data_IF_252832501122
#
_entry.id   IF_252832501122
#
_cell.length_a   1.000
_cell.length_b   1.000
_cell.length_c   1.000
_cell.angle_alpha   90.00
_cell.angle_beta   90.00
_cell.angle_gamma   90.00
#
_symmetry.space_group_name_H-M   'P 1'
#
loop_
_entity.id
_entity.type
_entity.pdbx_description
1 polymer ?
#
# COMPACT_ATOMS: atom_id res chain seq x y z
N UNK A 1 -1.76 7.52 -38.81
CA UNK A 1 -1.30 8.66 -38.29
C UNK A 1 -1.97 8.89 -36.98
N UNK A 2 -2.97 8.29 -36.40
CA UNK A 2 -3.88 8.86 -35.60
C UNK A 2 -3.37 8.15 -34.43
N UNK A 3 -2.73 6.82 -34.60
CA UNK A 3 -2.05 6.15 -33.28
C UNK A 3 -0.98 6.47 -32.19
N UNK A 4 -0.11 7.59 -33.29
CA UNK A 4 1.66 8.14 -32.60
C UNK A 4 0.88 9.38 -31.66
N UNK A 5 0.08 10.58 -32.60
CA UNK A 5 -0.66 11.24 -31.16
C UNK A 5 -0.87 10.98 -29.99
N UNK A 6 -1.66 10.25 -30.39
CA UNK A 6 -2.14 9.17 -28.63
C UNK A 6 -1.57 9.20 -28.02
N UNK A 7 -0.30 7.81 -28.22
CA UNK A 7 1.24 7.59 -27.37
C UNK A 7 1.23 8.90 -26.67
N UNK A 8 1.87 9.81 -27.71
CA UNK A 8 2.83 11.36 -27.46
C UNK A 8 1.68 11.93 -26.79
N UNK A 9 0.71 12.37 -26.35
CA UNK A 9 0.08 12.86 -25.68
C UNK A 9 -0.19 12.29 -24.20
N UNK A 10 -0.42 10.78 -24.00
CA UNK A 10 -0.57 10.49 -23.00
C UNK A 10 1.00 10.42 -22.33
N UNK A 11 2.08 10.08 -22.88
CA UNK A 11 3.04 10.18 -22.86
C UNK A 11 3.62 11.67 -21.84
N UNK A 12 3.06 12.77 -22.73
CA UNK A 12 3.13 14.69 -21.73
C UNK A 12 2.75 14.33 -20.52
N UNK A 13 0.86 13.76 -21.02
CA UNK A 13 0.34 13.98 -19.56
C UNK A 13 1.18 13.50 -18.75
N UNK A 14 1.36 12.06 -18.26
CA UNK A 14 1.58 11.18 -17.74
C UNK A 14 3.46 12.35 -17.14
N UNK A 15 3.89 12.63 -17.49
CA UNK A 15 5.40 13.64 -17.18
C UNK A 15 4.48 14.42 -16.66
N UNK A 16 3.54 15.67 -16.47
CA UNK A 16 3.03 16.71 -15.97
C UNK A 16 2.37 16.20 -14.87
N UNK A 17 1.80 15.21 -14.71
CA UNK A 17 1.19 14.45 -13.94
C UNK A 17 2.64 13.85 -12.62
N UNK A 18 3.55 13.71 -13.09
CA UNK A 18 4.70 13.16 -12.32
C UNK A 18 5.41 14.27 -11.61
N UNK A 19 5.24 15.60 -12.61
CA UNK A 19 6.12 16.75 -11.98
C UNK A 19 5.36 17.21 -11.14
N UNK A 20 3.57 17.32 -11.28
CA UNK A 20 2.96 18.11 -9.97
C UNK A 20 2.81 17.02 -9.21
N UNK A 21 3.29 15.65 -9.31
CA UNK A 21 2.93 14.76 -7.78
C UNK A 21 4.12 14.71 -6.85
N UNK A 22 5.50 15.00 -7.65
CA UNK A 22 6.86 15.08 -7.30
C UNK A 22 6.95 16.18 -6.56
N UNK A 23 6.07 17.30 -7.01
CA UNK A 23 6.30 18.76 -5.95
C UNK A 23 5.34 18.52 -5.22
N UNK A 24 4.14 17.79 -5.15
CA UNK A 24 3.31 18.00 -4.14
C UNK A 24 4.01 18.56 -2.86
N UNK A 25 3.48 19.60 -1.83
CA UNK A 25 3.89 19.88 -0.14
C UNK A 25 4.37 18.94 0.63
N UNK A 26 3.43 17.62 0.36
CA UNK A 26 3.14 17.20 1.86
C UNK A 26 3.41 15.52 1.10
N UNK A 27 3.82 15.71 -0.24
CA UNK A 27 4.89 14.26 -0.57
C UNK A 27 6.48 13.96 -0.20
N UNK A 28 6.64 12.96 1.10
CA UNK A 28 8.08 13.03 1.64
C UNK A 28 9.06 13.32 0.66
N UNK A 29 9.75 13.79 1.01
CA UNK A 29 11.28 13.79 0.38
C UNK A 29 11.89 12.80 0.28
N UNK A 30 12.04 12.00 1.19
CA UNK A 30 12.73 10.42 0.91
C UNK A 30 11.99 9.72 -0.32
N UNK A 31 10.75 9.40 -0.38
CA UNK A 31 9.53 9.45 -1.59
C UNK A 31 9.74 10.13 -3.07
N UNK A 32 10.38 11.82 -2.79
CA UNK A 32 10.78 12.19 -4.05
C UNK A 32 11.92 11.82 -4.54
N UNK A 33 13.14 11.50 -3.51
CA UNK A 33 14.76 11.12 -4.16
C UNK A 33 14.50 9.76 -4.71
N UNK A 34 13.87 9.14 -4.18
CA UNK A 34 13.71 7.40 -4.84
C UNK A 34 12.63 7.29 -6.33
N UNK A 35 12.05 8.01 -6.14
CA UNK A 35 10.91 8.36 -7.53
C UNK A 35 12.25 9.31 -8.70
N UNK A 36 13.21 10.06 -7.74
CA UNK A 36 13.78 10.63 -9.18
C UNK A 36 14.90 9.39 -9.89
N UNK A 37 15.31 8.02 -8.48
CA UNK A 37 16.18 7.80 -9.13
C UNK A 37 15.14 6.32 -9.95
N UNK A 38 14.19 5.82 -9.58
CA UNK A 38 13.90 4.78 -10.06
C UNK A 38 11.97 4.84 -10.61
N UNK A 39 11.46 6.50 -10.43
CA UNK A 39 10.40 6.03 -11.16
C UNK A 39 9.82 5.97 -12.44
N UNK A 40 10.92 6.04 -13.75
CA UNK A 40 10.53 5.51 -14.93
C UNK A 40 10.92 4.48 -15.23
N UNK A 41 10.92 3.79 -13.81
CA UNK A 41 11.54 1.88 -14.11
C UNK A 41 10.04 1.28 -14.26
N UNK A 42 9.93 0.49 -15.30
CA UNK A 42 8.19 -0.50 -15.36
C UNK A 42 8.39 -1.37 -14.50
N UNK A 43 7.04 -1.21 -14.14
CA UNK A 43 6.84 -2.50 -12.72
C UNK A 43 6.66 -3.78 -13.37
N UNK A 44 7.56 -4.64 -13.08
CA UNK A 44 6.82 -6.32 -13.39
C UNK A 44 6.01 -6.99 -12.70
N UNK A 45 6.01 -6.34 -11.40
CA UNK A 45 5.30 -6.76 -10.35
C UNK A 45 4.86 -6.32 -9.50
N UNK A 46 3.24 -6.06 -9.58
CA UNK A 46 2.83 -6.06 -7.70
C UNK A 46 1.82 -7.23 -7.42
N UNK A 47 2.28 -7.18 -5.53
CA UNK A 47 2.20 -7.60 -5.10
C UNK A 47 1.48 -7.18 -3.25
N UNK A 48 -0.16 -7.82 -3.15
CA UNK A 48 -0.53 -7.18 -1.84
C UNK A 48 -0.15 -7.91 -0.93
N UNK A 49 0.90 -7.04 0.06
CA UNK A 49 0.57 -8.02 1.33
C UNK A 49 0.19 -7.30 2.47
N UNK A 50 -0.47 -8.76 3.73
CA UNK A 50 -0.90 -8.28 4.81
C UNK A 50 0.45 -9.19 5.85
N UNK A 51 0.04 -7.88 7.04
CA UNK A 51 0.78 -8.45 8.35
C UNK A 51 0.28 -8.02 9.18
N UNK A 52 -0.28 -9.15 10.53
CA UNK A 52 -0.46 -8.98 11.48
C UNK A 52 -0.10 -8.14 12.36
N UNK A 53 -0.74 -6.72 13.07
CA UNK A 53 -0.38 -5.84 13.99
C UNK A 53 1.14 -6.64 15.14
N UNK A 54 1.71 -6.42 15.37
CA UNK A 54 2.64 -7.01 16.37
C UNK A 54 1.78 -6.57 17.54
N UNK A 55 1.33 -5.24 17.85
CA UNK A 55 0.18 -5.13 19.03
C UNK A 55 -0.35 -5.51 19.19
N UNK A 56 -1.51 -6.74 18.28
CA UNK A 56 -2.79 -6.36 17.92
C UNK A 56 -3.18 -6.71 19.42
N UNK A 57 -2.34 -8.07 20.38
CA UNK A 57 -2.69 -8.77 21.55
C UNK A 57 -3.14 -7.64 22.51
N UNK A 58 -2.57 -6.56 22.53
CA UNK A 58 -2.27 -5.41 23.62
C UNK A 58 -3.27 -4.74 23.40
N UNK A 59 -3.69 -4.27 21.82
CA UNK A 59 -5.11 -3.53 21.20
C UNK A 59 -6.19 -4.49 21.84
N UNK A 60 -6.22 -5.31 21.55
CA UNK A 60 -7.45 -6.71 21.76
C UNK A 60 -7.59 -6.19 23.36
N UNK A 61 -6.56 -6.69 24.08
CA UNK A 61 -6.59 -6.53 25.45
C UNK A 61 -7.56 -5.50 25.59
N UNK A 62 -7.04 -4.52 25.75
CA UNK A 62 -7.30 -2.93 25.98
C UNK A 62 -8.62 -2.50 25.79
N UNK A 63 -9.12 -3.06 23.94
CA UNK A 63 -10.25 -2.56 23.54
C UNK A 63 -10.93 -3.21 24.02
N UNK A 64 -11.18 -4.17 24.48
CA UNK A 64 -12.29 -5.62 24.90
C UNK A 64 -12.54 -5.39 26.21
N UNK A 65 -11.63 -4.57 27.72
CA UNK A 65 -11.19 -4.59 28.67
C UNK A 65 -12.46 -3.02 28.81
N UNK A 66 -12.12 -2.03 28.20
CA UNK A 66 -12.98 -0.80 27.75
C UNK A 66 -14.33 -0.93 27.13
N UNK A 67 -14.38 -1.88 26.35
CA UNK A 67 -16.21 -2.67 25.93
C UNK A 67 -16.64 -2.93 26.48
N UNK A 68 -16.40 -3.92 27.48
CA UNK A 68 -16.55 -5.22 28.36
C UNK A 68 -17.06 -6.30 27.31
N UNK A 69 -15.66 -6.82 26.69
CA UNK A 69 -15.57 -7.84 25.02
C UNK A 69 -16.43 -7.41 23.93
N UNK A 70 -17.53 -6.55 23.95
CA UNK A 70 -18.12 -6.23 22.79
C UNK A 70 -17.56 -5.82 21.71
N UNK A 71 -16.09 -5.44 21.60
CA UNK A 71 -15.10 -5.07 20.56
C UNK A 71 -14.83 -6.67 19.91
N UNK A 72 -14.57 -7.46 20.34
CA UNK A 72 -14.24 -8.88 19.89
C UNK A 72 -15.91 -9.12 19.54
N UNK A 73 -16.68 -9.13 20.07
CA UNK A 73 -18.18 -10.23 19.73
C UNK A 73 -18.35 -9.46 18.32
N UNK A 74 -18.59 -7.58 18.30
CA UNK A 74 -18.22 -7.23 16.88
C UNK A 74 -17.13 -7.71 15.93
N UNK A 75 -15.68 -8.08 16.36
CA UNK A 75 -14.91 -8.18 15.06
C UNK A 75 -15.38 -9.70 14.74
N UNK A 76 -15.85 -10.49 15.67
CA UNK A 76 -16.38 -12.20 15.52
C UNK A 76 -17.69 -11.92 14.35
N UNK A 77 -18.18 -11.10 14.54
CA UNK A 77 -19.64 -10.40 13.89
C UNK A 77 -19.55 -10.04 12.57
N UNK A 78 -18.37 -9.11 12.23
CA UNK A 78 -17.84 -8.76 10.94
C UNK A 78 -17.23 -10.37 10.17
N UNK A 79 -16.75 -11.38 10.83
CA UNK A 79 -15.77 -12.00 10.07
C UNK A 79 -14.10 -11.77 10.20
N UNK A 80 -13.60 -11.21 11.36
CA UNK A 80 -12.49 -10.78 11.00
C UNK A 80 -11.91 -11.83 12.22
N UNK A 81 -10.85 -12.26 11.75
CA UNK A 81 -9.72 -13.28 12.57
C UNK A 81 -8.69 -12.66 13.06
N UNK A 82 -8.23 -11.61 12.30
CA UNK A 82 -6.71 -10.58 12.11
C UNK A 82 -7.18 -9.15 12.31
N UNK A 83 -6.68 -8.11 12.55
CA UNK A 83 -6.28 -6.78 12.21
C UNK A 83 -4.81 -6.91 11.71
N UNK A 84 -4.97 -6.34 10.35
CA UNK A 84 -3.74 -6.54 9.36
C UNK A 84 -2.97 -4.98 9.06
N UNK A 85 -2.03 -4.79 8.26
CA UNK A 85 -1.29 -3.87 8.08
C UNK A 85 -1.28 -4.42 6.54
N UNK A 86 -1.87 -3.42 5.84
CA UNK A 86 -1.74 -3.78 3.96
C UNK A 86 -0.47 -2.80 3.45
N UNK A 87 0.21 -3.31 2.59
CA UNK A 87 1.01 -2.78 1.75
C UNK A 87 1.06 -3.41 0.47
N UNK A 88 2.18 -2.44 -0.44
CA UNK A 88 2.26 -3.05 -2.04
C UNK A 88 3.88 -3.23 -2.01
N UNK A 89 3.93 -4.65 -2.51
CA UNK A 89 5.22 -4.74 -3.18
C UNK A 89 5.71 -4.76 -4.36
N UNK A 90 6.38 -3.49 -4.61
CA UNK A 90 6.48 -3.62 -6.57
C UNK A 90 7.43 -4.14 -6.55
N UNK A 91 7.96 -5.12 -7.97
CA UNK A 91 8.86 -5.35 -8.06
C UNK A 91 9.20 -4.35 -9.86
N UNK A 92 10.23 -3.53 -10.05
CA UNK A 92 10.64 -3.03 -10.95
C UNK A 92 11.34 -3.63 -11.64
N UNK A 93 12.25 -3.07 -13.18
CA UNK A 93 12.85 -3.23 -13.51
C UNK A 93 14.77 -2.48 -12.90
N UNK A 94 15.42 -2.84 -12.93
CA UNK A 94 16.44 -2.09 -12.01
C UNK A 94 17.78 -2.46 -13.39
N UNK A 95 17.53 -1.13 -14.18
CA UNK A 95 19.00 -1.18 -14.37
C UNK A 95 19.69 -0.12 -14.06
N UNK A 96 20.02 0.12 -12.63
CA UNK A 96 20.76 0.55 -11.48
C UNK A 96 21.32 0.06 -10.79
N UNK A 97 21.37 -0.92 -11.09
CA UNK A 97 22.22 -1.97 -10.18
C UNK A 97 22.05 -2.86 -9.12
N UNK A 98 20.82 -2.35 -8.38
CA UNK A 98 20.85 -2.69 -6.52
C UNK A 98 19.57 -3.85 -6.59
N UNK A 99 20.22 -5.50 -6.78
CA UNK A 99 19.51 -6.41 -6.92
C UNK A 99 19.22 -6.69 -5.36
N UNK A 100 17.63 -6.25 -4.95
CA UNK A 100 17.35 -7.09 -3.12
C UNK A 100 16.75 -8.01 -3.95
N UNK A 101 16.50 -8.85 -4.23
CA UNK A 101 15.56 -10.20 -4.73
C UNK A 101 16.86 -11.31 -5.30
N UNK A 102 17.99 -10.98 -5.45
CA UNK A 102 19.13 -12.10 -5.70
C UNK A 102 19.50 -12.67 -4.42
N UNK A 103 19.29 -11.89 -3.28
CA UNK A 103 19.57 -12.18 -1.64
C UNK A 103 18.29 -12.97 -1.10
N UNK A 104 17.44 -13.23 -1.53
CA UNK A 104 16.05 -13.91 -1.50
C UNK A 104 15.62 -15.27 -1.61
N UNK A 105 15.68 -15.29 -3.54
CA UNK A 105 15.57 -16.12 -3.85
C UNK A 105 16.59 -17.01 -4.60
N UNK A 106 17.23 -18.37 -4.02
CA UNK A 106 18.44 -19.08 -4.03
C UNK A 106 17.98 -19.40 -5.74
N UNK A 107 16.84 -19.28 -5.96
CA UNK A 107 16.38 -20.18 -7.39
C UNK A 107 16.22 -18.71 -9.08
N UNK A 108 16.89 -17.51 -8.31
CA UNK A 108 16.51 -16.92 -9.03
C UNK A 108 17.21 -16.90 -10.19
N UNK A 109 16.62 -16.89 -11.90
CA UNK A 109 17.99 -17.01 -12.37
C UNK A 109 18.78 -15.49 -12.53
N UNK A 110 19.93 -16.00 -12.64
CA UNK A 110 20.93 -14.95 -13.29
C UNK A 110 20.53 -14.07 -14.56
N UNK A 111 19.35 -13.06 -14.10
CA UNK A 111 19.33 -12.41 -15.49
C UNK A 111 19.61 -11.23 -15.86
N UNK A 112 20.16 -10.60 -16.56
CA UNK A 112 20.93 -9.71 -16.97
C UNK A 112 20.83 -8.11 -16.58
N UNK A 113 19.25 -8.35 -16.63
CA UNK A 113 18.57 -7.39 -15.74
C UNK A 113 18.38 -7.33 -14.80
N UNK A 114 18.59 -6.36 -13.37
CA UNK A 114 18.44 -6.49 -12.20
C UNK A 114 17.23 -6.59 -11.95
N UNK A 115 16.67 -6.83 -10.77
CA UNK A 115 15.14 -6.26 -10.14
C UNK A 115 15.56 -5.49 -8.73
N UNK A 116 14.50 -4.50 -8.67
CA UNK A 116 14.31 -3.88 -7.36
C UNK A 116 12.89 -4.38 -6.98
N UNK A 117 12.77 -4.40 -5.23
CA UNK A 117 11.76 -4.73 -4.69
C UNK A 117 11.39 -3.45 -3.85
N UNK A 118 10.34 -2.60 -3.89
CA UNK A 118 9.99 -1.86 -3.40
C UNK A 118 8.58 -1.79 -2.26
N UNK A 119 8.40 -1.44 -1.29
CA UNK A 119 7.71 -1.45 -0.45
C UNK A 119 6.78 -0.23 -0.49
N UNK A 120 5.58 0.65 -1.06
CA UNK A 120 5.01 1.41 -0.82
C UNK A 120 3.59 0.84 0.05
N UNK A 121 3.62 1.56 1.10
CA UNK A 121 2.24 2.19 2.65
C UNK A 121 1.86 3.09 2.45
N UNK A 122 0.90 2.52 3.36
CA UNK A 122 0.80 3.94 3.90
C UNK A 122 1.42 4.09 5.64
N UNK A 123 1.56 4.96 5.96
CA UNK A 123 2.30 5.26 7.56
C UNK A 123 1.20 6.97 7.86
N UNK A 124 2.05 7.58 8.58
CA UNK A 124 1.51 8.99 8.53
C UNK A 124 1.07 9.68 6.98
N UNK A 125 2.18 9.07 6.23
CA UNK A 125 2.00 9.77 4.70
C UNK A 125 2.42 8.80 4.16
N UNK A 126 2.50 8.71 2.72
CA UNK A 126 3.14 8.06 1.56
C UNK A 126 4.27 7.53 2.16
N UNK A 127 4.80 6.19 2.13
CA UNK A 127 6.15 5.66 2.56
C UNK A 127 6.29 4.60 1.27
N UNK A 128 7.64 5.01 0.82
CA UNK A 128 8.18 4.78 -0.43
C UNK A 128 9.44 3.61 0.08
N UNK A 129 10.01 2.64 -0.08
CA UNK A 129 11.30 2.27 0.72
C UNK A 129 11.18 0.58 0.60
N UNK A 130 13.13 0.40 0.72
CA UNK A 130 13.19 -1.23 0.61
C UNK A 130 12.42 -1.88 1.63
N UNK A 131 11.98 -3.21 1.22
CA UNK A 131 11.40 -3.83 1.96
C UNK A 131 12.63 -4.52 3.20
N UNK A 132 11.87 -4.86 4.61
CA UNK A 132 12.42 -5.73 5.66
C UNK A 132 12.01 -7.28 5.78
N UNK A 133 12.83 -7.83 5.73
CA UNK A 133 12.82 -9.30 5.80
C UNK A 133 13.21 -10.30 7.04
N UNK A 134 12.41 -10.95 6.98
CA UNK A 134 10.99 -11.44 6.49
C UNK A 134 9.74 -10.91 6.93
N UNK A 135 9.95 -9.84 7.50
CA UNK A 135 8.87 -9.16 8.70
C UNK A 135 7.18 -8.80 7.25
N UNK A 136 8.20 -8.83 5.81
CA UNK A 136 7.38 -8.41 4.62
C UNK A 136 6.98 -9.30 3.53
N UNK A 137 7.35 -10.60 4.16
CA UNK A 137 6.81 -12.14 2.61
C UNK A 137 5.98 -13.26 3.92
N UNK A 138 5.01 -12.84 4.31
CA UNK A 138 4.34 -13.48 5.49
C UNK A 138 2.67 -13.92 4.44
N UNK A 139 2.02 -13.31 4.17
CA UNK A 139 0.72 -13.42 3.33
C UNK A 139 1.29 -11.87 2.04
N UNK A 140 0.94 -13.08 0.97
CA UNK A 140 1.41 -12.11 -0.49
C UNK A 140 0.29 -12.36 -1.38
N UNK A 141 -0.25 -11.67 -2.05
CA UNK A 141 -1.36 -11.94 -3.49
C UNK A 141 -0.96 -11.00 -4.74
N UNK A 142 -1.09 -12.06 -5.46
CA UNK A 142 -0.43 -11.31 -6.69
C UNK A 142 -1.79 -10.16 -7.20
N UNK A 143 -0.81 -8.72 -8.14
CA UNK A 143 -1.82 -7.90 -8.36
C UNK A 143 -1.65 -8.12 -10.01
N UNK A 144 -2.19 -8.63 -10.91
CA UNK A 144 -1.76 -9.10 -12.16
C UNK A 144 -2.21 -7.22 -12.59
N UNK A 145 -0.98 -7.12 -13.74
CA UNK A 145 -1.06 -5.94 -14.29
C UNK A 145 -1.93 -6.07 -15.68
N UNK A 146 -2.65 -5.11 -16.30
CA UNK A 146 -3.05 -5.10 -17.58
C UNK A 146 -2.21 -5.51 -19.04
N UNK A 147 -2.76 -6.58 -19.41
CA UNK A 147 -1.55 -6.84 -20.88
C UNK A 147 -1.93 -5.78 -21.89
N UNK A 148 -0.41 -5.35 -22.41
CA UNK A 148 0.11 -4.61 -23.21
C UNK A 148 -0.18 -3.18 -22.87
N UNK A 149 -0.50 -3.09 -21.84
CA UNK A 149 -0.47 -1.14 -20.60
C UNK A 149 0.65 -1.52 -19.89
N UNK A 150 1.84 -1.18 -20.12
CA UNK A 150 3.12 -0.84 -19.51
C UNK A 150 2.53 0.07 -18.13
N UNK A 151 3.24 0.30 -17.14
CA UNK A 151 2.92 0.87 -15.96
C UNK A 151 4.24 1.25 -15.11
N UNK A 152 4.56 2.05 -15.28
CA UNK A 152 5.87 2.86 -14.48
C UNK A 152 5.47 3.34 -13.20
N UNK A 153 6.35 3.16 -12.37
CA UNK A 153 6.19 3.49 -10.56
C UNK A 153 5.88 4.94 -10.44
N UNK A 154 6.30 5.78 -11.14
CA UNK A 154 5.70 7.24 -11.32
C UNK A 154 4.04 7.43 -11.65
N UNK A 155 4.09 6.73 -12.37
CA UNK A 155 2.61 6.89 -12.95
C UNK A 155 1.55 5.76 -11.71
N UNK A 156 2.03 5.06 -11.22
CA UNK A 156 1.21 4.38 -10.57
C UNK A 156 0.97 5.30 -9.01
N UNK A 157 2.14 5.71 -8.74
CA UNK A 157 2.10 6.92 -7.56
C UNK A 157 1.24 7.95 -8.12
N UNK A 158 1.30 8.90 -9.13
CA UNK A 158 0.78 9.94 -9.47
C UNK A 158 -0.93 9.57 -9.79
N UNK A 159 -1.31 8.61 -10.23
CA UNK A 159 -2.46 8.60 -11.13
C UNK A 159 -3.39 8.28 -9.43
N UNK A 160 -2.92 7.69 -8.75
CA UNK A 160 -3.54 7.59 -7.65
C UNK A 160 -3.29 9.15 -6.22
N UNK A 161 -2.10 9.64 -6.78
CA UNK A 161 -2.24 10.85 -5.97
C UNK A 161 -3.40 11.95 -6.37
N UNK A 162 -3.68 12.12 -8.20
CA UNK A 162 -4.36 13.15 -8.47
C UNK A 162 -6.00 12.46 -8.20
N UNK A 163 -5.74 10.99 -7.98
CA UNK A 163 -7.75 10.93 -7.81
C UNK A 163 -8.14 10.87 -6.05
N UNK A 164 -7.61 11.02 -5.55
CA UNK A 164 -7.83 11.62 -3.52
C UNK A 164 -7.56 12.79 -3.23
N UNK A 165 -8.38 13.35 -2.93
CA UNK A 165 -8.15 14.73 -1.77
C UNK A 165 -7.78 13.92 -0.89
N UNK A 166 -7.84 13.02 -0.05
CA UNK A 166 -7.62 12.66 1.63
C UNK A 166 -5.98 11.51 1.14
N UNK A 167 -5.58 11.80 0.02
CA UNK A 167 -4.22 10.79 -0.16
C UNK A 167 -3.28 10.77 1.07
N UNK A 168 -2.68 12.06 1.42
CA UNK A 168 -2.11 12.30 2.58
C UNK A 168 -2.36 12.39 4.09
N UNK A 169 -3.63 12.59 4.35
CA UNK A 169 -4.38 12.39 5.53
C UNK A 169 -4.56 10.38 5.93
N UNK A 170 -4.08 10.57 6.90
CA UNK A 170 -4.32 9.67 7.99
C UNK A 170 -5.90 9.19 9.48
N UNK A 171 -6.92 8.64 8.56
CA UNK A 171 -7.65 8.24 9.66
C UNK A 171 -8.32 7.23 10.04
N UNK A 172 -7.58 6.18 10.86
CA UNK A 172 -8.16 4.98 11.37
C UNK A 172 -9.25 5.06 11.89
N UNK A 173 -10.20 5.93 12.72
CA UNK A 173 -11.62 6.21 12.79
C UNK A 173 -12.50 6.60 11.49
N UNK A 174 -11.93 6.99 10.77
CA UNK A 174 -13.25 6.94 9.47
C UNK A 174 -12.78 5.86 8.24
N UNK A 175 -12.10 5.33 8.32
CA UNK A 175 -11.76 3.77 7.22
C UNK A 175 -10.44 5.01 6.67
N UNK A 176 -9.58 5.56 6.60
CA UNK A 176 -8.85 5.98 6.27
C UNK A 176 -7.47 5.80 6.67
N UNK A 177 -7.72 4.46 6.00
CA UNK A 177 -6.17 3.73 6.78
C UNK A 177 -4.97 2.60 5.82
N UNK A 178 -4.55 2.05 6.05
CA UNK A 178 -3.65 1.11 5.18
C UNK A 178 -4.51 0.97 3.70
N UNK A 179 -5.44 -0.01 4.65
CA UNK A 179 -5.98 -0.87 3.68
C UNK A 179 -6.83 -0.29 2.93
N UNK A 180 -7.77 1.08 2.92
CA UNK A 180 -8.29 2.19 1.85
C UNK A 180 -7.25 2.51 1.45
N UNK A 181 -6.19 2.78 1.65
CA UNK A 181 -4.95 3.28 0.72
C UNK A 181 -4.52 2.47 -0.43
N UNK A 182 -4.45 1.11 -0.01
CA UNK A 182 -4.15 0.37 -1.01
C UNK A 182 -4.63 -0.09 -2.08
N UNK A 183 -6.07 -0.56 -1.71
CA UNK A 183 -7.41 -0.71 -2.70
C UNK A 183 -7.48 0.60 -3.45
N UNK A 184 -7.12 1.76 -2.96
CA UNK A 184 -7.33 3.01 -3.82
C UNK A 184 -6.01 2.68 -5.01
N UNK A 185 -4.82 2.67 -4.66
CA UNK A 185 -3.75 2.60 -5.66
C UNK A 185 -4.26 1.27 -6.46
N UNK A 186 -5.31 0.33 -6.14
CA UNK A 186 -5.01 -0.69 -7.54
C UNK A 186 -6.06 0.00 -7.83
N UNK A 187 -7.52 0.53 -7.54
CA UNK A 187 -8.75 0.98 -8.29
C UNK A 187 -8.30 2.64 -8.71
N UNK A 188 -7.57 3.60 -8.66
CA UNK A 188 -7.17 4.08 -9.72
C UNK A 188 -6.31 4.07 -10.71
N UNK A 189 -5.53 2.85 -10.77
CA UNK A 189 -4.70 2.07 -11.90
C UNK A 189 -5.45 1.65 -12.51
N UNK A 190 -6.92 1.44 -12.00
CA UNK A 190 -7.78 0.27 -13.16
C UNK A 190 -7.01 -1.24 -12.95
N UNK A 191 -6.46 -1.66 -11.60
CA UNK A 191 -5.74 -2.93 -11.70
C UNK A 191 -7.03 -3.69 -11.28
N UNK A 192 -8.12 -3.69 -11.13
CA UNK A 192 -9.16 -4.25 -10.02
C UNK A 192 -9.95 -5.51 -11.08
N UNK A 193 -10.23 -4.83 -12.51
CA UNK A 193 -10.48 -5.91 -13.46
C UNK A 193 -9.73 -7.10 -13.60
N UNK A 194 -8.20 -6.62 -13.49
CA UNK A 194 -7.18 -8.15 -13.77
C UNK A 194 -7.57 -8.63 -12.60
N UNK A 195 -7.84 -9.07 -11.30
CA UNK A 195 -7.69 -9.77 -10.23
C UNK A 195 -8.96 -10.75 -10.30
N UNK A 196 -8.92 -12.14 -10.93
CA UNK A 196 -9.64 -13.03 -11.25
C UNK A 196 -9.69 -13.95 -9.90
N UNK A 197 -8.82 -13.85 -8.84
CA UNK A 197 -8.76 -14.84 -7.55
C UNK A 197 -9.57 -14.48 -6.77
N UNK A 198 -10.44 -15.14 -5.99
CA UNK A 198 -11.29 -14.21 -4.77
C UNK A 198 -10.41 -13.99 -3.56
N UNK A 199 -9.48 -14.76 -3.38
CA UNK A 199 -8.50 -14.97 -2.61
C UNK A 199 -8.25 -13.59 -1.99
N UNK A 200 -7.58 -12.68 -3.58
CA UNK A 200 -6.73 -11.65 -3.51
C UNK A 200 -8.13 -10.87 -3.16
N UNK A 201 -9.43 -10.19 -3.99
CA UNK A 201 -10.20 -9.69 -3.63
C UNK A 201 -11.01 -9.52 -2.44
N UNK A 202 -11.08 -10.63 -1.66
CA UNK A 202 -10.71 -10.81 0.11
C UNK A 202 -9.87 -10.39 0.06
N UNK A 203 -8.89 -10.56 0.27
CA UNK A 203 -7.47 -9.65 0.75
C UNK A 203 -7.94 -7.83 0.48
N UNK A 204 -8.18 -7.40 -0.41
CA UNK A 204 -7.94 -6.04 -0.68
C UNK A 204 -9.16 -5.81 -0.06
N UNK A 205 -10.26 -5.69 0.33
CA UNK A 205 -11.47 -5.45 1.10
C UNK A 205 -10.79 -4.54 2.27
N UNK A 206 -11.03 -3.69 2.69
CA UNK A 206 -11.19 -3.01 3.61
C UNK A 206 -11.68 -3.71 4.82
N UNK A 207 -11.38 -3.87 6.25
CA UNK A 207 -12.15 -3.98 7.20
C UNK A 207 -12.65 -2.90 7.49
N UNK A 208 -13.93 -2.91 8.41
CA UNK A 208 -14.74 -1.53 8.70
C UNK A 208 -14.62 -1.60 10.04
N UNK A 209 -13.14 -0.77 10.08
CA UNK A 209 -12.73 -0.28 11.46
C UNK A 209 -13.70 0.83 11.56
N UNK A 210 -14.82 1.23 11.43
CA UNK A 210 -15.26 2.29 11.77
C UNK A 210 -16.40 1.55 12.75
N UNK A 211 -16.75 0.89 12.20
CA UNK A 211 -17.73 -0.38 13.46
C UNK A 211 -17.38 -0.72 14.30
N UNK A 212 -15.83 -1.46 14.37
CA UNK A 212 -14.97 -1.96 15.40
C UNK A 212 -15.04 -1.14 16.40
N UNK A 213 -14.55 0.39 15.98
CA UNK A 213 -13.92 1.36 16.85
C UNK A 213 -15.20 2.28 17.52
N UNK A 214 -16.23 1.95 16.86
CA UNK A 214 -18.17 2.71 17.64
C UNK A 214 -17.65 1.91 18.66
N UNK A 215 -17.59 0.32 18.66
CA UNK A 215 -18.04 0.16 19.89
C UNK A 215 -17.20 0.25 21.42
N UNK A 216 -16.46 1.49 21.53
CA UNK A 216 -15.72 1.98 22.44
C UNK A 216 -16.59 2.96 22.74
N UNK A 217 -17.54 3.74 22.25
CA UNK A 217 -18.29 5.10 22.20
C UNK A 217 -17.37 6.32 22.80
N UNK A 218 -17.37 7.02 23.49
CA UNK A 218 -16.86 8.00 24.37
C UNK A 218 -15.36 7.63 24.72
N UNK A 219 -14.91 6.58 24.41
CA UNK A 219 -13.68 5.84 24.41
C UNK A 219 -12.72 5.57 23.22
N UNK A 220 -13.58 5.61 22.30
CA UNK A 220 -12.60 5.66 20.92
C UNK A 220 -11.88 6.74 21.12
N UNK A 221 -11.33 7.52 21.41
CA UNK A 221 -10.40 8.63 21.35
C UNK A 221 -9.30 8.39 22.25
N UNK A 222 -9.31 7.34 22.79
CA UNK A 222 -8.12 6.28 23.60
C UNK A 222 -7.22 5.82 22.87
N UNK A 223 -8.35 4.64 22.11
CA UNK A 223 -7.78 3.34 21.31
C UNK A 223 -7.50 4.20 20.03
N UNK A 224 -7.47 5.44 19.08
CA UNK A 224 -7.21 5.95 18.64
C UNK A 224 -6.02 6.40 18.83
N UNK A 225 -5.62 7.50 19.79
CA UNK A 225 -4.57 7.72 20.05
C UNK A 225 -3.11 6.66 20.88
N UNK A 226 -3.42 5.05 20.77
CA UNK A 226 -2.97 4.07 21.40
C UNK A 226 -2.24 3.92 19.56
N UNK A 227 -3.55 3.33 18.72
CA UNK A 227 -3.28 2.72 17.41
C UNK A 227 -2.14 3.81 16.78
N UNK A 228 -2.57 5.38 16.57
CA UNK A 228 -1.60 5.90 16.26
C UNK A 228 -0.25 5.80 16.94
N UNK A 229 -0.21 5.54 18.05
CA UNK A 229 1.25 5.77 18.56
C UNK A 229 2.12 4.43 18.18
N UNK A 230 1.05 3.77 18.00
CA UNK A 230 1.78 2.26 17.79
C UNK A 230 1.99 2.33 15.99
N UNK A 231 1.89 3.02 15.37
CA UNK A 231 1.98 3.11 13.88
C UNK A 231 3.41 4.14 13.80
N UNK A 232 3.31 4.97 14.73
CA UNK A 232 4.49 6.06 15.09
C UNK A 232 5.77 5.26 15.28
N UNK A 233 5.66 3.98 16.21
CA UNK A 233 6.86 3.36 16.93
C UNK A 233 7.59 2.69 15.70
N UNK A 234 7.04 2.37 15.41
CA UNK A 234 7.51 1.63 13.74
C UNK A 234 8.55 2.47 13.07
N UNK A 235 8.39 3.90 12.72
CA UNK A 235 9.83 4.85 12.56
C UNK A 235 11.21 5.03 13.25
N UNK A 236 11.72 3.99 14.30
CA UNK A 236 12.50 4.03 15.09
C UNK A 236 13.17 2.86 15.03
#
# INVERSE_FOLDING_TARGET
MLGVNLLFEQFQNNQSLFIAAKNHPEMPLKVRNLLEQVGDELILKIQLGRRPLKCQKLLLKMANYLTDSKFADKQLELGYDEIYHTYLLITIENNHGFNVLQHITENAPKTTTGRTVLVLEKTMRIGLRYPIIPDEMIDLYDIPLTPNKPLALNQLISTALHAGKDFFIYDAGENNMCQTFVKHFIECNGLIPNIVDQATLDALEPMDAKALISTLGGRSKIVKGATDLAAIRKQW
#
